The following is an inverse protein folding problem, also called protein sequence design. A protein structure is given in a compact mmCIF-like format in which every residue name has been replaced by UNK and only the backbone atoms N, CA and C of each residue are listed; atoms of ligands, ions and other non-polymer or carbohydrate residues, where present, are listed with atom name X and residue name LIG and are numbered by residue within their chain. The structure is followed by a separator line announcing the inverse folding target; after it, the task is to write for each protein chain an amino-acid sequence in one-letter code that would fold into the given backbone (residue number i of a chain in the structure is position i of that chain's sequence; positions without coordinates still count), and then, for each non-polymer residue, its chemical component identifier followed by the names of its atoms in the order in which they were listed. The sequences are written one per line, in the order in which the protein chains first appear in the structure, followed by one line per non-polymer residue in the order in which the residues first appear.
data_IF_697472614324
#
_entry.id   IF_697472614324
#
_cell.length_a   1.000
_cell.length_b   1.000
_cell.length_c   1.000
_cell.angle_alpha   90.00
_cell.angle_beta   90.00
_cell.angle_gamma   90.00
#
_symmetry.space_group_name_H-M   'P 1'
#
loop_
_entity.id
_entity.type
_entity.pdbx_description
1 polymer ?
#
# COMPACT_ATOMS: atom_id res chain seq x y z
N UNK A 1 21.93 8.98 -2.46
CA UNK A 1 21.38 7.32 -2.95
C UNK A 1 20.92 6.65 -1.96
N UNK A 2 20.26 6.09 -1.18
CA UNK A 2 19.49 5.41 -0.04
C UNK A 2 21.23 4.41 -0.01
N UNK A 3 21.52 4.26 1.28
CA UNK A 3 22.93 3.91 1.35
C UNK A 3 22.74 2.44 2.40
N UNK A 4 21.07 1.79 2.68
CA UNK A 4 20.56 0.71 3.64
C UNK A 4 19.25 0.12 2.37
N UNK A 5 19.20 -0.74 2.44
CA UNK A 5 17.67 -1.45 2.03
C UNK A 5 17.23 -1.46 3.01
N UNK A 6 15.36 -1.61 2.83
CA UNK A 6 14.62 -1.23 4.10
C UNK A 6 14.54 -2.84 4.36
N UNK A 7 14.44 -4.07 3.75
CA UNK A 7 14.36 -5.41 4.36
C UNK A 7 16.04 -5.69 4.88
N UNK A 8 17.06 -4.96 4.55
CA UNK A 8 18.49 -5.21 5.49
C UNK A 8 18.16 -4.09 7.06
N UNK A 9 17.50 -2.99 6.71
CA UNK A 9 16.88 -2.51 8.35
C UNK A 9 16.08 -3.04 8.80
N UNK A 10 15.01 -3.59 8.34
CA UNK A 10 14.36 -4.46 8.80
C UNK A 10 14.69 -5.54 9.85
N UNK A 11 15.34 -6.32 8.81
CA UNK A 11 16.31 -7.68 9.26
C UNK A 11 17.23 -7.54 10.74
N UNK A 12 17.98 -6.51 10.13
CA UNK A 12 19.11 -6.25 10.90
C UNK A 12 18.63 -4.95 12.39
N UNK A 13 17.30 -4.98 12.45
CA UNK A 13 16.81 -3.69 13.41
C UNK A 13 17.85 -2.26 13.34
N UNK A 14 18.31 -2.41 12.29
CA UNK A 14 18.74 -0.81 11.93
C UNK A 14 18.15 0.20 11.91
N UNK A 15 18.29 0.97 12.56
CA UNK A 15 17.24 2.64 13.07
C UNK A 15 17.83 3.71 12.02
N UNK A 16 16.43 4.40 12.05
CA UNK A 16 16.92 5.80 11.02
C UNK A 16 16.74 5.56 10.06
N UNK A 17 16.40 3.95 9.15
CA UNK A 17 16.14 4.03 7.54
C UNK A 17 14.76 4.32 7.50
N UNK A 18 13.92 3.88 7.97
CA UNK A 18 12.26 3.95 8.05
C UNK A 18 11.34 4.48 9.19
N UNK A 19 10.57 4.59 9.32
CA UNK A 19 9.70 4.81 10.81
C UNK A 19 8.21 4.18 10.32
N UNK A 20 7.76 3.42 11.71
CA UNK A 20 6.54 2.52 10.98
C UNK A 20 5.22 2.66 11.37
N UNK A 21 5.36 4.48 10.74
CA UNK A 21 4.21 5.93 10.89
C UNK A 21 3.64 5.63 9.90
N UNK A 22 3.50 4.83 9.38
CA UNK A 22 2.38 5.78 7.96
C UNK A 22 1.02 5.53 8.19
N UNK A 23 0.24 5.99 8.36
CA UNK A 23 -1.25 6.48 8.86
C UNK A 23 -1.97 5.03 8.35
N UNK A 24 -2.75 4.89 8.96
CA UNK A 24 -4.11 3.20 8.67
C UNK A 24 -4.83 4.37 7.89
N UNK A 25 -5.30 5.41 8.11
CA UNK A 25 -6.12 6.48 7.39
C UNK A 25 -5.56 7.90 7.25
N UNK A 26 -6.02 8.38 5.77
CA UNK A 26 -5.81 9.90 5.77
C UNK A 26 -5.81 10.94 6.91
N UNK A 27 -4.83 11.44 6.86
CA UNK A 27 -4.97 12.28 8.21
C UNK A 27 -5.56 13.78 7.73
N UNK A 28 -5.72 13.97 6.68
CA UNK A 28 -6.50 14.93 5.96
C UNK A 28 -7.40 14.06 4.80
N UNK A 29 -9.12 13.91 5.15
CA UNK A 29 -9.75 13.20 4.24
C UNK A 29 -9.75 14.43 2.81
N UNK A 30 -9.84 13.84 2.10
CA UNK A 30 -9.73 14.59 0.56
C UNK A 30 -11.12 14.95 0.57
N UNK A 31 -11.69 16.32 0.39
CA UNK A 31 -12.94 16.26 -0.24
C UNK A 31 -13.18 16.34 -1.54
N UNK A 32 -13.79 15.57 -1.89
CA UNK A 32 -13.93 15.03 -3.19
C UNK A 32 -15.89 16.13 -3.96
N UNK A 33 -16.35 16.72 -3.04
CA UNK A 33 -17.54 17.54 -3.39
C UNK A 33 -17.29 18.81 -3.41
N UNK A 34 -15.98 19.53 -2.95
CA UNK A 34 -15.13 20.19 -2.47
C UNK A 34 -15.09 21.35 -4.15
N UNK A 35 -15.29 22.47 -4.29
CA UNK A 35 -14.43 23.09 -5.57
C UNK A 35 -13.03 23.07 -4.90
N UNK A 36 -11.90 21.98 -5.77
CA UNK A 36 -11.10 21.60 -5.05
C UNK A 36 -9.80 22.91 -6.25
N UNK A 37 -10.01 24.12 -5.79
CA UNK A 37 -9.16 25.22 -6.58
C UNK A 37 -7.76 25.44 -5.28
N UNK A 38 -7.61 24.51 -4.68
CA UNK A 38 -5.93 24.66 -3.86
C UNK A 38 -5.29 23.65 -4.33
N UNK A 39 -4.21 24.24 -4.84
CA UNK A 39 -3.00 23.42 -5.66
C UNK A 39 -1.85 23.12 -4.07
N UNK A 40 -1.83 23.79 -2.93
CA UNK A 40 -1.63 23.12 -2.23
C UNK A 40 -1.02 21.74 -1.42
N UNK A 41 -0.63 20.42 -2.26
CA UNK A 41 -0.59 19.50 -1.79
C UNK A 41 -0.37 18.81 -0.75
N UNK A 42 0.23 19.95 0.43
CA UNK A 42 0.38 19.54 1.69
C UNK A 42 0.70 18.30 1.84
N UNK A 43 2.17 17.97 0.73
CA UNK A 43 2.82 16.97 0.81
C UNK A 43 4.08 16.79 2.10
N UNK A 44 4.22 15.82 2.80
CA UNK A 44 5.42 15.35 3.74
C UNK A 44 6.39 14.34 2.57
N UNK A 45 7.65 14.37 2.04
CA UNK A 45 8.40 13.65 2.04
C UNK A 45 9.03 12.47 3.26
N UNK A 46 8.87 11.23 3.48
CA UNK A 46 9.44 10.60 4.28
C UNK A 46 9.20 9.05 3.56
N UNK A 47 10.43 8.09 4.34
CA UNK A 47 10.60 6.92 3.91
C UNK A 47 9.29 6.38 5.54
N UNK A 48 7.81 6.22 5.55
CA UNK A 48 7.39 5.46 6.46
C UNK A 48 6.78 4.25 5.82
N UNK A 49 6.49 3.64 6.53
CA UNK A 49 5.71 1.87 6.46
C UNK A 49 4.85 1.85 7.26
N UNK A 50 3.96 0.85 6.84
CA UNK A 50 2.63 0.34 7.50
C UNK A 50 2.91 -1.31 8.07
N UNK A 51 3.15 -1.29 9.59
CA UNK A 51 3.52 -2.28 9.79
C UNK A 51 2.47 -3.49 9.99
N UNK A 52 2.46 -4.55 9.69
CA UNK A 52 1.06 -5.82 10.07
C UNK A 52 1.98 -6.76 10.84
N UNK A 53 1.06 -7.45 12.03
CA UNK A 53 1.38 -8.22 12.29
C UNK A 53 1.05 -9.76 11.45
N UNK A 54 2.27 -10.65 11.66
CA UNK A 54 2.53 -12.14 10.87
C UNK A 54 0.62 -12.57 11.05
N UNK A 55 0.03 -12.48 9.49
CA UNK A 55 -1.45 -13.67 9.55
C UNK A 55 -2.67 -12.54 9.53
N UNK A 56 -2.57 -10.92 9.31
CA UNK A 56 -3.24 -10.59 9.82
C UNK A 56 -4.10 -10.67 8.72
N UNK A 57 -5.74 -10.27 8.74
CA UNK A 57 -6.40 -10.19 7.56
C UNK A 57 -6.50 -8.73 7.15
N UNK A 58 -6.09 -8.30 6.07
CA UNK A 58 -6.39 -6.43 6.03
C UNK A 58 -7.14 -6.06 4.79
N UNK A 59 -7.85 -5.23 4.89
CA UNK A 59 -8.88 -4.55 3.87
C UNK A 59 -8.35 -2.76 3.81
N UNK A 60 -7.63 -2.98 2.37
CA UNK A 60 -7.00 -1.41 1.83
C UNK A 60 -8.16 -1.48 0.92
N UNK A 61 -8.62 0.04 1.05
CA UNK A 61 -9.59 0.77 0.10
C UNK A 61 -8.80 2.06 -0.13
N UNK A 62 -8.25 1.98 -1.76
CA UNK A 62 -7.49 2.84 -2.57
C UNK A 62 -8.47 3.77 -2.96
N UNK A 63 -8.35 5.17 -2.85
CA UNK A 63 -9.04 6.04 -3.17
C UNK A 63 -8.47 7.23 -4.14
N UNK A 64 -8.93 7.11 -5.46
CA UNK A 64 -8.29 8.17 -6.89
C UNK A 64 -9.08 9.26 -5.93
N UNK A 65 -8.02 10.19 -5.77
CA UNK A 65 -8.32 11.75 -6.09
C UNK A 65 -8.81 12.75 -7.34
N UNK A 66 -9.20 13.62 -7.38
CA UNK A 66 -9.40 14.49 -8.55
C UNK A 66 -7.84 15.61 -8.88
N UNK A 67 -7.18 15.41 -7.90
CA UNK A 67 -6.01 16.50 -7.96
C UNK A 67 -5.22 16.40 -8.76
N UNK A 68 -4.52 17.62 -9.42
CA UNK A 68 -4.18 17.75 -10.25
C UNK A 68 -4.45 17.49 -11.57
N UNK A 69 -4.96 16.35 -11.73
CA UNK A 69 -5.73 15.40 -13.35
C UNK A 69 -6.05 14.22 -12.76
N UNK A 70 -7.66 14.15 -12.98
CA UNK A 70 -8.22 13.09 -12.83
C UNK A 70 -8.03 11.67 -13.81
N UNK A 71 -7.02 10.42 -13.25
CA UNK A 71 -6.53 9.82 -13.84
C UNK A 71 -6.62 8.09 -13.10
N UNK A 72 -6.82 7.45 -13.95
CA UNK A 72 -6.72 5.98 -13.25
C UNK A 72 -5.38 5.25 -12.97
N UNK A 73 -4.74 5.07 -11.50
CA UNK A 73 -3.71 4.54 -11.42
C UNK A 73 -3.80 3.26 -11.09
N UNK A 74 -2.96 2.13 -11.47
CA UNK A 74 -2.33 0.89 -11.38
C UNK A 74 -1.59 0.44 -9.97
N UNK A 75 -2.20 0.27 -8.92
CA UNK A 75 -1.66 0.17 -7.93
C UNK A 75 -1.02 -1.87 -7.98
N UNK A 76 0.30 -2.00 -7.86
CA UNK A 76 0.88 -3.24 -7.33
C UNK A 76 1.58 -3.40 -6.07
N UNK A 77 0.84 -4.80 -5.37
CA UNK A 77 1.74 -4.97 -4.41
C UNK A 77 2.66 -6.41 -4.71
N UNK A 78 3.40 -6.12 -3.89
CA UNK A 78 4.75 -6.79 -3.80
C UNK A 78 4.07 -8.19 -3.23
N UNK A 79 4.95 -9.33 -3.36
CA UNK A 79 4.85 -10.60 -2.29
C UNK A 79 3.42 -11.06 -1.67
N UNK A 80 2.39 -10.43 -2.27
CA UNK A 80 1.11 -10.76 -2.13
C UNK A 80 0.34 -11.15 -3.64
N UNK A 81 -0.70 -11.92 -3.84
CA UNK A 81 -2.05 -11.58 -4.73
C UNK A 81 -3.04 -11.19 -3.29
N UNK A 82 -3.90 -10.30 -3.46
CA UNK A 82 -4.88 -9.89 -2.99
C UNK A 82 -6.30 -9.95 -3.86
N UNK A 83 -7.52 -10.59 -3.50
CA UNK A 83 -8.64 -10.66 -4.05
C UNK A 83 -9.10 -9.05 -4.19
N UNK A 84 -9.80 -8.71 -5.58
CA UNK A 84 -10.38 -7.61 -5.63
C UNK A 84 -12.12 -7.66 -5.09
N UNK A 85 -12.50 -7.13 -4.14
CA UNK A 85 -13.35 -7.74 -3.42
C UNK A 85 -15.13 -6.67 -3.72
N UNK A 86 -14.24 -5.32 -4.56
CA UNK A 86 -15.35 -4.20 -4.88
C UNK A 86 -14.16 -3.06 -5.68
N UNK A 87 -15.18 -2.60 -6.30
CA UNK A 87 -14.68 -1.13 -7.11
C UNK A 87 -16.19 -0.22 -7.40
N UNK A 88 -15.56 1.22 -7.61
CA UNK A 88 -16.85 1.81 -7.95
C UNK A 88 -16.17 3.31 -8.39
N UNK A 89 -16.91 4.38 -8.83
CA UNK A 89 -16.82 5.67 -8.90
C UNK A 89 -17.22 6.20 -7.96
N UNK A 90 -16.59 7.85 -7.61
CA UNK A 90 -16.62 9.13 -6.80
C UNK A 90 -16.48 8.15 -5.09
N UNK A 91 -16.89 8.41 -4.07
CA UNK A 91 -16.19 8.34 -3.14
C UNK A 91 -16.32 6.72 -2.46
N UNK A 92 -15.42 5.90 -1.90
CA UNK A 92 -15.95 5.08 -1.05
C UNK A 92 -16.76 5.32 0.15
N UNK A 93 -17.88 4.79 0.08
CA UNK A 93 -18.88 4.95 1.27
C UNK A 93 -19.21 3.69 2.14
N UNK A 94 -18.22 4.33 3.25
CA UNK A 94 -17.94 2.96 3.89
C UNK A 94 -19.17 1.88 4.74
N UNK A 95 -20.24 2.62 4.89
CA UNK A 95 -21.52 1.46 5.41
C UNK A 95 -22.29 1.48 4.11
N UNK A 96 -22.40 1.56 2.76
CA UNK A 96 -23.40 1.11 1.79
C UNK A 96 -22.16 0.35 0.90
N UNK A 97 -21.09 0.42 0.39
CA UNK A 97 -20.80 -0.32 -0.37
C UNK A 97 -19.93 -1.69 0.13
N UNK A 98 -19.35 -1.77 1.17
CA UNK A 98 -18.92 -3.32 1.77
C UNK A 98 -20.06 -4.15 1.63
N UNK A 99 -21.42 -3.95 1.66
CA UNK A 99 -22.70 -4.51 1.08
C UNK A 99 -22.87 -5.20 -0.15
N UNK A 100 -22.06 -4.55 -1.23
CA UNK A 100 -22.03 -4.98 -2.46
C UNK A 100 -20.69 -6.26 -2.73
N UNK A 101 -19.72 -5.95 -2.03
CA UNK A 101 -18.89 -6.53 -2.08
C UNK A 101 -18.94 -7.83 -2.89
N UNK A 102 -18.55 -8.09 -3.84
CA UNK A 102 -17.75 -9.65 -3.86
C UNK A 102 -17.03 -10.56 -2.76
N UNK A 103 -17.87 -11.00 -2.02
CA UNK A 103 -17.44 -12.24 -0.89
C UNK A 103 -17.48 -13.70 -1.33
N UNK A 104 -17.68 -13.89 -2.59
CA UNK A 104 -18.10 -15.58 -3.02
C UNK A 104 -16.75 -15.74 -3.96
N UNK A 105 -16.86 -15.37 -4.99
CA UNK A 105 -15.38 -15.29 -6.05
C UNK A 105 -15.39 -14.23 -6.70
N UNK A 106 -14.34 -13.53 -5.63
CA UNK A 106 -13.80 -11.81 -6.02
C UNK A 106 -12.13 -12.45 -7.14
N UNK A 107 -11.76 -11.87 -7.94
CA UNK A 107 -10.52 -11.90 -8.57
C UNK A 107 -9.94 -11.25 -7.66
N UNK A 108 -8.17 -12.60 -7.85
CA UNK A 108 -7.41 -12.99 -7.37
C UNK A 108 -6.29 -12.15 -8.31
N UNK A 109 -5.58 -10.84 -7.53
CA UNK A 109 -4.56 -9.98 -9.01
C UNK A 109 -3.51 -9.63 -7.50
N UNK A 110 -2.37 -9.07 -8.35
CA UNK A 110 -1.26 -8.28 -8.04
C UNK A 110 -1.54 -7.07 -8.22
N UNK A 111 -2.41 -6.86 -9.14
CA UNK A 111 -2.29 -4.74 -9.32
C UNK A 111 -3.71 -5.07 -9.98
N UNK A 112 -4.02 -3.62 -9.47
CA UNK A 112 -5.47 -3.06 -9.85
C UNK A 112 -5.71 -1.85 -10.43
N UNK A 113 -6.10 -1.14 -11.62
CA UNK A 113 -6.52 -0.41 -11.44
C UNK A 113 -7.41 0.92 -10.80
N UNK A 114 -7.23 1.33 -10.02
CA UNK A 114 -8.20 2.40 -9.24
C UNK A 114 -8.94 3.41 -10.58
N UNK A 115 -10.26 3.38 -10.18
CA UNK A 115 -11.01 3.91 -11.36
C UNK A 115 -10.58 5.85 -10.97
N UNK A 116 -10.72 5.95 -12.18
CA UNK A 116 -10.41 7.91 -12.29
C UNK A 116 -12.03 8.31 -11.39
N UNK A 117 -11.07 8.87 -10.30
CA UNK A 117 -12.32 9.49 -9.33
C UNK A 117 -13.44 8.56 -9.07
N UNK A 118 -12.34 7.37 -9.00
CA UNK A 118 -13.41 6.15 -7.81
C UNK A 118 -12.21 5.51 -7.04
N UNK A 119 -12.83 4.26 -6.42
CA UNK A 119 -12.29 3.45 -5.11
C UNK A 119 -12.13 2.22 -6.03
N UNK A 120 -11.04 1.48 -5.47
CA UNK A 120 -10.38 -0.14 -5.50
C UNK A 120 -10.76 -0.73 -3.79
N UNK A 121 -11.29 -1.47 -3.29
CA UNK A 121 -11.50 -2.43 -2.64
C UNK A 121 -11.36 -3.39 -2.51
N UNK A 122 -9.52 -4.15 -1.91
CA UNK A 122 -8.73 -5.07 -2.01
C UNK A 122 -8.36 -6.17 -0.40
N UNK A 123 -8.38 -7.32 -0.67
CA UNK A 123 -8.16 -7.89 0.40
C UNK A 123 -7.25 -8.88 0.55
N UNK A 124 -6.39 -8.88 1.02
CA UNK A 124 -5.43 -9.97 1.60
C UNK A 124 -5.18 -10.84 3.04
N UNK A 125 -4.43 -11.69 3.02
CA UNK A 125 -3.69 -12.25 4.55
C UNK A 125 -1.96 -11.72 4.33
N UNK A 126 -1.32 -10.95 5.12
CA UNK A 126 -0.24 -10.88 5.88
C UNK A 126 0.40 -11.79 6.13
N UNK A 127 0.19 -13.34 5.19
CA UNK A 127 1.16 -14.69 5.75
C UNK A 127 2.66 -14.32 4.96
N UNK A 128 3.07 -13.46 4.45
CA UNK A 128 4.80 -13.77 4.07
C UNK A 128 5.63 -12.78 4.60
N UNK A 129 5.91 -12.72 5.58
CA UNK A 129 7.12 -12.12 6.56
C UNK A 129 7.90 -11.21 5.47
N UNK A 130 8.39 -9.52 5.75
CA UNK A 130 9.01 -9.02 4.97
C UNK A 130 8.93 -7.44 4.70
N UNK A 131 9.33 -7.29 3.49
CA UNK A 131 9.16 -5.99 3.51
C UNK A 131 8.77 -5.57 1.75
N UNK A 132 7.47 -5.41 1.71
CA UNK A 132 6.59 -5.44 0.55
C UNK A 132 5.95 -4.03 0.18
N UNK A 133 6.52 -3.69 -1.45
CA UNK A 133 6.20 -2.73 -1.81
C UNK A 133 4.91 -2.33 -2.58
N UNK A 134 4.13 -1.01 -1.64
CA UNK A 134 2.50 -1.01 -2.41
C UNK A 134 3.23 0.31 -3.51
N UNK A 135 2.45 0.07 -4.73
CA UNK A 135 3.15 1.83 -5.24
C UNK A 135 2.31 1.87 -6.80
N UNK A 136 2.01 2.83 -7.51
CA UNK A 136 1.82 2.83 -8.20
C UNK A 136 2.31 2.20 -9.82
N UNK A 137 1.89 1.61 -10.82
CA UNK A 137 2.96 0.54 -11.61
C UNK A 137 2.87 2.06 -12.84
N UNK A 138 2.96 3.24 -12.47
CA UNK A 138 3.24 4.18 -13.58
C UNK A 138 4.56 4.81 -13.28
N UNK A 139 5.38 4.77 -13.71
CA UNK A 139 6.66 4.93 -13.43
C UNK A 139 7.28 6.67 -12.78
N UNK A 140 6.88 7.15 -13.41
CA UNK A 140 6.71 8.73 -13.05
C UNK A 140 5.74 9.29 -11.71
N UNK A 141 4.87 8.50 -11.32
CA UNK A 141 4.20 8.19 -10.29
C UNK A 141 4.82 7.54 -9.11
N UNK A 142 5.22 6.67 -9.41
CA UNK A 142 6.37 5.91 -8.19
C UNK A 142 7.49 6.79 -8.23
N UNK A 143 8.44 7.64 -9.06
CA UNK A 143 9.64 8.61 -8.68
C UNK A 143 8.93 9.50 -7.79
N UNK A 144 7.88 10.38 -8.21
CA UNK A 144 7.41 11.03 -7.52
C UNK A 144 6.54 10.97 -5.67
N UNK A 145 6.52 9.57 -5.58
CA UNK A 145 5.94 9.72 -4.19
C UNK A 145 4.82 8.52 -4.15
N UNK A 146 4.20 8.57 -5.33
CA UNK A 146 2.94 7.83 -5.17
C UNK A 146 3.12 5.97 -4.76
N UNK A 147 3.60 5.93 -3.54
CA UNK A 147 4.16 4.47 -2.90
C UNK A 147 4.17 4.31 -1.50
N UNK A 148 4.35 3.41 -0.97
CA UNK A 148 4.77 3.24 0.63
C UNK A 148 4.95 1.38 0.48
N UNK A 149 5.47 1.26 2.11
CA UNK A 149 6.00 0.05 2.09
C UNK A 149 4.94 -0.90 3.34
N UNK A 150 4.42 -1.87 3.05
CA UNK A 150 4.20 -2.81 4.42
C UNK A 150 5.54 -3.67 5.10
N UNK A 151 5.58 -3.58 5.87
CA UNK A 151 6.51 -4.46 6.97
C UNK A 151 5.36 -5.53 7.73
N UNK A 152 5.80 -6.67 7.27
CA UNK A 152 4.91 -7.53 7.99
C UNK A 152 5.75 -8.67 8.84
N UNK A 153 5.65 -8.49 10.19
CA UNK A 153 6.24 -9.23 11.17
C UNK A 153 6.80 -10.88 11.27
N UNK A 154 7.27 -11.09 11.62
CA UNK A 154 7.25 -12.98 11.76
C UNK A 154 6.36 -13.21 12.84
N UNK A 155 5.86 -14.57 12.47
CA UNK A 155 5.48 -15.50 13.12
C UNK A 155 5.92 -16.10 14.27
N UNK A 156 5.64 -17.20 14.84
CA UNK A 156 5.94 -18.47 15.80
C UNK A 156 7.07 -19.12 15.11
N UNK A 157 6.85 -19.66 13.78
CA UNK A 157 7.97 -20.32 13.75
C UNK A 157 9.22 -19.95 12.24
N UNK A 158 9.94 -20.66 12.24
CA UNK A 158 10.82 -20.98 10.92
C UNK A 158 10.00 -20.49 9.79
N UNK A 159 9.20 -21.14 9.77
CA UNK A 159 8.32 -21.03 8.17
C UNK A 159 6.96 -20.02 7.90
N UNK A 160 7.61 -19.24 9.09
CA UNK A 160 6.86 -17.95 9.69
C UNK A 160 7.73 -16.78 9.47
N UNK A 161 9.22 -17.20 9.37
CA UNK A 161 9.82 -16.03 9.43
C UNK A 161 10.60 -15.85 8.11
N UNK A 162 11.09 -14.83 7.94
CA UNK A 162 11.92 -13.92 7.07
C UNK A 162 13.45 -14.93 6.80
N UNK A 163 13.76 -15.33 5.79
CA UNK A 163 15.03 -15.96 5.42
C UNK A 163 16.08 -15.35 5.73
N UNK A 164 17.45 -15.49 6.41
CA UNK A 164 18.50 -14.60 6.38
C UNK A 164 18.84 -13.91 4.87
N UNK A 165 19.87 -12.87 4.57
CA UNK A 165 20.07 -12.63 3.08
C UNK A 165 20.62 -13.13 2.99
N UNK A 166 21.11 -13.55 1.66
CA UNK A 166 21.95 -14.17 0.80
C UNK A 166 23.46 -13.93 1.32
N UNK A 167 24.32 -14.37 0.95
CA UNK A 167 25.82 -14.15 1.22
C UNK A 167 25.86 -13.27 0.47
N UNK A 168 25.74 -13.07 -1.03
CA UNK A 168 25.83 -12.48 -2.27
C UNK A 168 25.35 -11.19 -2.59
N UNK A 169 24.34 -10.94 -1.58
CA UNK A 169 23.58 -9.85 -1.47
C UNK A 169 24.57 -8.32 -1.73
N UNK A 170 24.24 -7.59 -3.23
CA UNK A 170 24.97 -6.33 -3.44
C UNK A 170 24.92 -5.26 -2.05
N UNK A 171 26.13 -4.72 -2.08
CA UNK A 171 25.95 -3.98 -1.25
C UNK A 171 25.40 -2.20 -1.64
N UNK A 172 24.77 -1.64 -0.88
CA UNK A 172 24.08 0.15 -1.19
C UNK A 172 25.48 0.99 -2.00
#
# INVERSE_FOLDING_TARGET
MPTTALLQAHYYGISGVFTDDFPALPPNYFNYTGNNTAFNLQTTNGTRAYRLSFNSTVQLVLQGTTMIAPESHPFHLHGFNFFVVGKGFGNFDPDNDPKKFNLADPVERNTISVPTAGWAAIRFRADNPGVWFLHCHLEVHTTWGLKMVFVVDNGEGPSESLLPPPSDLPSC
#
